data_IF_108473624435
#
_entry.id   IF_108473624435
#
_cell.length_a   1.000
_cell.length_b   1.000
_cell.length_c   1.000
_cell.angle_alpha   90.00
_cell.angle_beta   90.00
_cell.angle_gamma   90.00
#
_symmetry.space_group_name_H-M   'P 1'
#
loop_
_entity.id
_entity.type
_entity.pdbx_description
1 polymer ?
#
# COMPACT_ATOMS: atom_id res chain seq x y z
N UNK A 1 -18.26 5.68 10.27
CA UNK A 1 -18.22 5.29 9.48
C UNK A 1 -19.12 3.95 9.33
N UNK A 2 -20.26 4.23 8.58
CA UNK A 2 -21.35 3.71 8.60
C UNK A 2 -21.30 2.49 7.87
N UNK A 3 -21.45 1.02 8.59
CA UNK A 3 -22.09 -0.31 7.84
C UNK A 3 -23.37 -0.23 8.18
N UNK A 4 -24.03 0.55 7.40
CA UNK A 4 -25.92 0.25 7.23
C UNK A 4 -26.09 -1.28 6.15
N UNK A 5 -26.60 -2.05 6.94
CA UNK A 5 -27.38 -3.30 6.83
C UNK A 5 -27.28 -3.56 5.14
N UNK A 6 -27.15 -5.18 4.77
CA UNK A 6 -27.24 -5.78 3.37
C UNK A 6 -26.51 -5.26 2.27
N UNK A 7 -25.40 -4.55 2.27
CA UNK A 7 -24.88 -3.93 0.92
C UNK A 7 -22.98 -3.51 1.59
N UNK A 8 -22.87 -4.25 2.35
CA UNK A 8 -21.36 -3.10 2.96
C UNK A 8 -20.04 -4.38 2.58
N UNK A 9 -20.28 -4.70 0.84
CA UNK A 9 -19.04 -5.02 0.49
C UNK A 9 -18.96 -4.50 -0.71
N UNK A 10 -18.85 -3.03 -1.54
CA UNK A 10 -19.01 -2.85 -2.27
C UNK A 10 -17.43 -3.51 -2.99
N UNK A 11 -17.40 -3.90 -3.79
CA UNK A 11 -16.27 -4.78 -3.99
C UNK A 11 -14.85 -3.93 -3.99
N UNK A 12 -14.20 -3.95 -2.70
CA UNK A 12 -12.79 -3.36 -2.99
C UNK A 12 -11.82 -3.94 -3.66
N UNK A 13 -11.98 -4.93 -4.51
CA UNK A 13 -11.19 -5.25 -5.27
C UNK A 13 -11.20 -3.97 -6.59
N UNK A 14 -12.13 -2.94 -7.09
CA UNK A 14 -11.25 -2.08 -7.99
C UNK A 14 -10.72 -1.23 -7.45
N UNK A 15 -10.61 -0.51 -6.37
CA UNK A 15 -10.12 0.73 -5.73
C UNK A 15 -8.54 0.24 -5.53
N UNK A 16 -8.29 -1.16 -5.06
CA UNK A 16 -7.19 -1.94 -4.74
C UNK A 16 -6.26 -1.98 -5.75
N UNK A 17 -7.00 -2.64 -7.11
CA UNK A 17 -6.45 -2.85 -8.21
C UNK A 17 -6.00 -1.52 -8.88
N UNK A 18 -6.49 -0.34 -8.90
CA UNK A 18 -6.44 0.84 -9.76
C UNK A 18 -4.94 1.28 -8.99
N UNK A 19 -5.23 1.21 -7.21
CA UNK A 19 -3.83 2.08 -6.59
C UNK A 19 -3.09 0.82 -6.47
N UNK A 20 -3.35 -0.41 -6.93
CA UNK A 20 -1.91 -1.76 -7.04
C UNK A 20 -1.02 -0.87 -8.29
N UNK A 21 -2.33 -0.65 -9.80
CA UNK A 21 -1.64 -0.79 -10.67
C UNK A 21 -0.45 0.35 -10.94
N UNK A 22 -0.75 1.59 -9.95
CA UNK A 22 0.14 3.18 -10.11
C UNK A 22 1.62 2.56 -9.97
N UNK A 23 1.55 1.57 -8.72
CA UNK A 23 3.16 1.03 -8.26
C UNK A 23 3.52 0.03 -8.92
N UNK A 24 2.95 -0.87 -9.57
CA UNK A 24 3.24 -1.98 -10.82
C UNK A 24 3.82 -1.32 -11.86
N UNK A 25 2.67 -0.24 -12.59
CA UNK A 25 3.50 0.42 -14.14
C UNK A 25 4.39 0.87 -13.93
N UNK A 26 4.59 1.81 -12.57
CA UNK A 26 5.51 2.55 -12.26
C UNK A 26 7.04 1.90 -11.89
N UNK A 27 7.19 0.70 -11.37
CA UNK A 27 7.64 -0.49 -10.79
C UNK A 27 8.69 -0.47 -12.21
N UNK A 28 7.81 -1.12 -13.06
CA UNK A 28 8.53 -1.09 -14.33
C UNK A 28 8.88 -0.53 -14.90
N UNK A 29 8.43 0.56 -15.06
CA UNK A 29 8.99 2.06 -15.91
C UNK A 29 10.51 2.42 -14.85
N UNK A 30 10.70 1.69 -13.87
CA UNK A 30 12.31 2.08 -13.17
C UNK A 30 13.09 0.58 -13.57
N UNK A 31 12.33 -0.53 -13.37
CA UNK A 31 13.06 -1.58 -14.09
C UNK A 31 13.72 -1.62 -15.67
N UNK A 32 13.12 -0.81 -16.59
CA UNK A 32 13.07 -0.54 -17.57
C UNK A 32 14.43 0.52 -18.11
N UNK A 33 14.14 1.27 -17.33
CA UNK A 33 14.76 2.76 -17.67
C UNK A 33 16.03 2.80 -16.60
N UNK A 34 16.76 1.62 -16.13
CA UNK A 34 17.09 1.19 -14.96
C UNK A 34 18.49 2.67 -14.74
N UNK A 35 19.50 2.84 -15.90
CA UNK A 35 20.01 3.70 -15.93
C UNK A 35 20.23 5.31 -15.29
N UNK A 36 18.90 5.45 -16.83
CA UNK A 36 17.99 6.82 -16.44
C UNK A 36 17.48 7.39 -14.93
N UNK A 37 17.45 6.15 -14.06
CA UNK A 37 16.53 6.00 -12.63
C UNK A 37 17.22 6.34 -11.81
N UNK A 38 18.68 5.67 -11.56
CA UNK A 38 20.41 6.00 -10.87
C UNK A 38 19.95 7.82 -10.93
N UNK A 39 20.08 8.39 -12.22
CA UNK A 39 20.48 9.86 -12.01
C UNK A 39 18.96 10.63 -11.14
N UNK A 40 18.03 10.29 -11.76
CA UNK A 40 17.03 10.34 -10.91
C UNK A 40 16.71 10.47 -9.78
N UNK A 41 17.16 9.47 -9.12
CA UNK A 41 16.94 8.97 -7.61
C UNK A 41 17.85 9.65 -6.48
N UNK A 42 19.54 9.71 -7.52
CA UNK A 42 20.46 10.62 -6.99
C UNK A 42 20.37 12.16 -6.43
N UNK A 43 19.38 12.42 -7.64
CA UNK A 43 18.59 14.38 -7.67
C UNK A 43 18.30 14.44 -6.24
N UNK A 44 17.06 13.30 -6.20
CA UNK A 44 15.72 13.12 -5.03
C UNK A 44 16.86 13.15 -3.71
N UNK A 45 17.72 12.02 -3.55
CA UNK A 45 18.78 12.07 -2.39
C UNK A 45 19.52 13.47 -2.14
N UNK A 46 19.72 13.83 -3.12
CA UNK A 46 20.58 15.29 -2.95
C UNK A 46 19.48 16.61 -2.20
N UNK A 47 18.42 16.06 -2.89
CA UNK A 47 17.18 17.15 -2.20
C UNK A 47 17.28 16.92 -0.54
N UNK A 48 17.21 16.09 -0.01
CA UNK A 48 16.97 15.60 1.44
C UNK A 48 18.47 15.53 1.81
N UNK A 49 19.54 15.79 1.40
CA UNK A 49 20.64 15.75 1.84
C UNK A 49 21.43 14.68 2.41
N UNK A 50 20.92 13.41 1.60
CA UNK A 50 21.52 12.29 1.38
C UNK A 50 22.63 11.89 0.69
N UNK A 51 23.45 10.69 1.25
CA UNK A 51 24.81 10.44 0.33
C UNK A 51 24.10 10.05 -1.05
N UNK A 52 24.88 10.74 -2.28
CA UNK A 52 24.88 10.49 -3.83
C UNK A 52 25.00 8.64 -3.90
N UNK A 53 26.08 8.48 -3.50
CA UNK A 53 26.76 7.21 -3.67
C UNK A 53 25.79 6.19 -3.56
N UNK A 54 24.47 6.08 -2.61
CA UNK A 54 23.75 5.29 -2.21
C UNK A 54 22.68 4.81 -3.58
N UNK A 55 22.70 6.04 -4.62
CA UNK A 55 21.02 6.02 -5.13
C UNK A 55 20.92 4.63 -6.29
N UNK A 56 21.92 3.93 -6.58
CA UNK A 56 22.19 2.36 -6.82
C UNK A 56 21.21 1.63 -6.02
N UNK A 57 21.27 1.39 -5.06
CA UNK A 57 20.39 0.80 -3.31
C UNK A 57 19.58 1.18 -3.51
N UNK A 58 19.06 2.38 -3.33
CA UNK A 58 18.10 2.86 -2.99
C UNK A 58 17.18 2.78 -4.36
N UNK A 59 17.54 2.79 -5.66
CA UNK A 59 16.69 2.90 -6.88
C UNK A 59 16.28 0.97 -6.30
N UNK A 60 17.32 0.02 -6.40
CA UNK A 60 17.16 -1.32 -6.24
C UNK A 60 15.75 -1.26 -5.00
N UNK A 61 16.08 -1.20 -4.10
CA UNK A 61 14.75 -0.66 -2.79
C UNK A 61 13.37 -0.24 -3.60
N UNK A 62 13.52 0.39 -3.97
CA UNK A 62 12.32 1.52 -4.74
C UNK A 62 11.66 0.62 -5.46
N UNK A 63 12.49 -0.49 -6.26
CA UNK A 63 11.76 -1.12 -7.23
C UNK A 63 11.15 -2.05 -6.61
N UNK A 64 11.88 -2.63 -5.42
CA UNK A 64 11.09 -3.85 -4.69
C UNK A 64 9.73 -3.70 -3.67
N UNK A 65 10.23 -2.13 -3.25
CA UNK A 65 8.87 -1.81 -2.69
C UNK A 65 7.42 -1.57 -3.68
N UNK A 66 8.16 -0.91 -4.69
CA UNK A 66 6.61 -0.63 -5.99
C UNK A 66 6.15 -1.85 -6.46
N UNK A 67 7.23 -2.70 -6.85
CA UNK A 67 6.64 -4.30 -7.75
C UNK A 67 6.28 -5.25 -6.47
N UNK A 68 6.81 -5.47 -5.23
CA UNK A 68 6.94 -6.16 -4.40
C UNK A 68 5.19 -5.79 -3.66
N UNK A 69 5.43 -4.20 -3.44
CA UNK A 69 3.84 -3.89 -2.29
C UNK A 69 2.76 -3.85 -3.33
N UNK A 70 3.33 -3.47 -5.07
CA UNK A 70 1.60 -3.34 -5.44
C UNK A 70 1.25 -4.59 -5.89
N UNK A 71 2.27 -5.92 -6.28
CA UNK A 71 1.59 -7.09 -6.45
C UNK A 71 1.07 -7.42 -5.67
N UNK A 72 1.67 -7.55 -4.07
CA UNK A 72 1.42 -7.93 -2.83
C UNK A 72 -0.22 -7.17 -2.77
N UNK A 73 -0.44 -5.94 -2.89
CA UNK A 73 -1.94 -5.25 -2.57
C UNK A 73 -2.75 -5.87 -3.75
N UNK A 74 -2.21 -5.85 -4.94
CA UNK A 74 -3.49 -6.28 -5.77
C UNK A 74 -3.61 -7.56 -6.13
N UNK A 75 -3.48 -8.90 -6.04
CA UNK A 75 -3.56 -10.32 -5.41
C UNK A 75 -3.80 -10.09 -3.98
N UNK A 76 -4.12 -9.44 -2.90
CA UNK A 76 -4.64 -9.43 -1.48
C UNK A 76 -3.39 -10.16 -0.58
N UNK A 77 -2.32 -10.55 -0.72
CA UNK A 77 -1.31 -11.16 0.02
C UNK A 77 -1.09 -10.03 0.57
N UNK A 78 -1.12 -10.19 2.00
CA UNK A 78 -0.13 -9.56 3.14
C UNK A 78 -0.60 -8.06 2.96
N UNK A 79 -1.78 -7.52 2.53
CA UNK A 79 -2.71 -6.63 2.05
C UNK A 79 -2.22 -5.61 3.17
N UNK A 80 -2.03 -5.43 4.43
CA UNK A 80 -1.84 -4.28 5.51
C UNK A 80 -0.33 -4.19 5.08
N UNK A 81 0.55 -4.95 5.61
CA UNK A 81 1.81 -4.91 5.27
C UNK A 81 2.66 -4.02 3.76
N UNK A 82 1.85 -4.84 2.70
CA UNK A 82 2.06 -3.75 1.17
C UNK A 82 1.53 -2.68 1.64
N UNK A 83 0.47 -2.28 1.72
CA UNK A 83 -0.29 -0.66 2.20
C UNK A 83 0.97 -0.30 2.83
N UNK A 84 1.54 -0.30 4.08
CA UNK A 84 2.65 0.08 4.47
C UNK A 84 3.30 0.56 3.93
N UNK A 85 4.12 -0.19 3.29
CA UNK A 85 5.53 -0.52 2.44
C UNK A 85 5.18 0.79 1.58
N UNK A 86 4.13 0.76 0.69
CA UNK A 86 3.90 2.01 -0.17
C UNK A 86 3.34 2.94 0.15
N UNK A 87 2.83 3.19 1.73
CA UNK A 87 3.00 4.51 2.21
C UNK A 87 4.27 5.13 2.56
N UNK A 88 5.34 4.57 2.81
CA UNK A 88 6.11 4.37 3.48
C UNK A 88 6.94 5.16 2.06
N UNK A 89 7.06 4.04 1.07
CA UNK A 89 7.71 5.04 -0.20
C UNK A 89 6.91 6.15 -1.32
N UNK A 90 5.55 6.29 -0.68
CA UNK A 90 4.91 7.86 -1.25
C UNK A 90 5.18 8.35 -0.66
N UNK A 91 5.40 8.51 0.57
CA UNK A 91 5.83 9.55 1.68
C UNK A 91 7.10 10.03 0.97
N UNK A 92 7.93 8.81 1.33
CA UNK A 92 9.22 9.67 1.14
C UNK A 92 9.87 9.99 -0.68
N UNK A 93 9.20 9.25 -1.30
CA UNK A 93 9.43 9.98 -2.70
C UNK A 93 8.81 11.36 -2.54
N UNK A 94 7.50 11.70 -1.95
CA UNK A 94 6.67 13.34 -1.71
C UNK A 94 7.90 13.92 -1.11
N UNK A 95 8.42 13.86 -0.40
CA UNK A 95 9.54 14.66 0.00
C UNK A 95 10.72 15.09 -0.38
N UNK A 96 11.22 13.80 -1.02
CA UNK A 96 12.22 14.02 -2.12
C UNK A 96 11.91 15.13 -3.46
N UNK A 97 11.03 15.25 -3.81
CA UNK A 97 10.60 15.27 -5.05
C UNK A 97 9.27 16.44 -5.33
N UNK A 98 8.79 16.46 -4.31
CA UNK A 98 7.37 17.36 -4.29
C UNK A 98 7.07 18.07 -3.14
N UNK A 99 8.28 18.95 -3.04
CA UNK A 99 8.81 20.34 -1.68
C UNK A 99 8.80 21.15 -1.93
N UNK A 100 8.78 22.00 -3.30
CA UNK A 100 9.34 22.98 -3.60
C UNK A 100 7.84 23.80 -4.13
N UNK A 101 7.68 24.66 -3.94
CA UNK A 101 6.04 25.59 -3.98
C UNK A 101 6.47 26.59 -4.66
N UNK A 102 7.48 27.24 -5.09
CA UNK A 102 7.83 28.30 -6.27
C UNK A 102 8.48 27.99 -6.99
N UNK A 103 8.32 28.73 -7.80
CA UNK A 103 8.95 29.08 -9.51
C UNK A 103 7.98 28.48 -10.36
N UNK A 104 8.84 28.10 -11.31
CA UNK A 104 7.34 28.49 -13.11
C UNK A 104 6.43 26.85 -12.93
N UNK A 105 7.45 25.72 -12.39
CA UNK A 105 6.82 24.45 -12.07
C UNK A 105 6.08 24.35 -10.90
N UNK A 106 5.76 25.41 -9.59
CA UNK A 106 5.21 25.08 -8.43
C UNK A 106 3.68 24.68 -8.58
N UNK A 107 2.90 24.99 -9.48
CA UNK A 107 1.69 24.25 -10.16
C UNK A 107 2.08 22.99 -10.07
N UNK A 108 2.84 22.08 -10.69
CA UNK A 108 3.31 20.94 -11.43
C UNK A 108 3.26 20.31 -9.97
N UNK A 109 4.23 20.74 -9.01
CA UNK A 109 4.89 20.27 -7.75
C UNK A 109 3.67 20.02 -6.93
N UNK A 110 2.95 21.34 -6.74
CA UNK A 110 1.81 21.32 -6.21
C UNK A 110 0.95 20.21 -6.13
N UNK A 111 0.45 19.97 -7.46
CA UNK A 111 -0.46 19.01 -8.15
C UNK A 111 0.08 17.39 -7.54
N UNK A 112 1.43 17.94 -8.10
CA UNK A 112 1.75 16.12 -7.96
C UNK A 112 1.87 15.91 -6.12
N UNK A 113 2.55 17.02 -4.96
CA UNK A 113 2.00 16.23 -3.79
C UNK A 113 0.80 16.00 -3.47
N UNK A 114 -0.29 17.24 -3.58
CA UNK A 114 -1.51 16.69 -3.23
C UNK A 114 -2.41 15.20 -4.17
N UNK A 115 -1.62 14.52 -5.34
CA UNK A 115 -1.59 13.33 -6.10
C UNK A 115 -1.22 12.37 -4.75
N UNK A 116 -0.01 12.45 -4.28
CA UNK A 116 0.66 11.83 -3.40
C UNK A 116 0.05 11.55 -1.80
N UNK A 117 -0.71 12.22 -1.30
CA UNK A 117 -1.28 12.60 -0.45
C UNK A 117 -2.25 11.70 -0.42
N UNK A 118 -3.53 11.99 -1.44
CA UNK A 118 -4.90 11.00 -1.68
C UNK A 118 -4.38 9.92 -2.09
N UNK A 119 -2.97 9.25 -2.76
CA UNK A 119 -2.85 7.73 -2.73
C UNK A 119 -2.32 7.55 -1.35
N UNK A 120 -1.82 8.30 -0.27
CA UNK A 120 -1.53 8.21 0.89
C UNK A 120 -2.58 7.45 1.22
N UNK A 121 -4.07 8.62 1.46
CA UNK A 121 -5.59 8.40 2.20
C UNK A 121 -5.54 6.85 1.27
N UNK A 122 -5.69 6.59 0.48
CA UNK A 122 -6.22 5.86 -0.52
C UNK A 122 -5.67 4.33 0.67
N UNK A 123 -4.63 4.25 0.30
CA UNK A 123 -3.49 3.23 0.90
C UNK A 123 -4.01 3.17 2.53
N UNK A 124 -4.27 4.21 3.32
CA UNK A 124 -4.64 3.77 4.42
C UNK A 124 -5.81 2.80 4.70
N UNK A 125 -6.84 2.89 3.77
CA UNK A 125 -7.88 2.14 3.59
C UNK A 125 -7.49 0.38 3.99
N UNK A 126 -6.29 0.36 3.09
CA UNK A 126 -5.44 -0.77 3.69
C UNK A 126 -4.77 -0.89 4.15
N UNK A 127 -4.50 -0.35 5.12
CA UNK A 127 -3.10 -0.36 6.38
C UNK A 127 -3.80 -1.16 6.99
N UNK A 128 -4.86 -0.84 7.41
CA UNK A 128 -5.45 -1.52 8.84
C UNK A 128 -5.97 -3.42 8.59
N UNK A 129 -5.69 -4.03 9.48
CA UNK A 129 -5.69 -5.07 9.71
C UNK A 129 -7.26 -5.67 10.00
N UNK A 130 -7.99 -5.78 9.64
CA UNK A 130 -9.58 -6.19 9.49
C UNK A 130 -9.50 -7.46 10.82
N UNK A 131 -8.15 -7.21 11.27
CA UNK A 131 -8.33 -8.51 12.71
C UNK A 131 -9.53 -8.30 13.86
N UNK A 132 -9.40 -6.91 14.63
CA UNK A 132 -10.12 -6.10 15.10
C UNK A 132 -11.45 -6.73 14.65
N UNK A 133 -12.32 -6.25 13.57
CA UNK A 133 -13.15 -6.08 13.02
C UNK A 133 -14.07 -7.49 12.86
N UNK A 134 -13.13 -8.48 12.22
CA UNK A 134 -13.42 -10.00 11.79
C UNK A 134 -13.67 -10.95 13.43
N UNK A 135 -12.78 -10.57 14.60
CA UNK A 135 -13.21 -11.16 15.59
C UNK A 135 -14.50 -10.31 16.28
N UNK A 136 -14.63 -9.28 16.18
CA UNK A 136 -15.98 -8.20 16.29
C UNK A 136 -17.33 -8.86 16.01
N UNK A 137 -17.14 -9.68 14.25
CA UNK A 137 -18.18 -9.84 13.68
C UNK A 137 -18.55 -11.37 14.51
N UNK A 138 -17.19 -12.45 14.76
CA UNK A 138 -17.63 -13.64 15.31
C UNK A 138 -18.02 -13.67 16.82
N UNK A 139 -17.99 -12.54 17.71
CA UNK A 139 -18.28 -12.52 19.04
C UNK A 139 -19.69 -11.92 18.94
N UNK A 140 -19.90 -11.08 17.60
CA UNK A 140 -21.41 -10.53 17.40
C UNK A 140 -22.44 -11.96 17.30
N UNK A 141 -22.05 -12.75 16.14
CA UNK A 141 -22.46 -13.69 15.77
C UNK A 141 -22.41 -15.11 16.43
N UNK A 142 -22.00 -14.89 17.85
CA UNK A 142 -22.37 -16.30 18.79
C UNK A 142 -21.15 -17.01 18.35
N UNK A 143 -19.94 -17.00 17.35
CA UNK A 143 -19.22 -17.80 16.70
C UNK A 143 -17.95 -18.04 16.95
N UNK A 144 -17.46 -19.10 17.60
CA UNK A 144 -16.24 -19.22 18.22
C UNK A 144 -14.63 -18.82 17.11
N UNK A 145 -13.88 -17.99 17.57
CA UNK A 145 -12.68 -17.08 16.92
C UNK A 145 -12.26 -18.75 16.59
N UNK A 146 -11.95 -19.66 16.88
CA UNK A 146 -11.73 -20.75 15.97
C UNK A 146 -12.49 -21.00 14.71
N UNK A 147 -13.43 -20.97 14.56
CA UNK A 147 -14.51 -21.39 13.68
C UNK A 147 -14.63 -20.26 12.44
N UNK A 148 -14.45 -19.45 12.74
CA UNK A 148 -14.41 -17.97 11.72
C UNK A 148 -13.14 -18.09 11.00
N UNK A 149 -12.10 -19.02 11.43
CA UNK A 149 -10.79 -18.91 10.57
C UNK A 149 -10.60 -20.01 10.43
N UNK A 150 -10.95 -20.08 8.83
CA UNK A 150 -11.23 -21.49 8.17
C UNK A 150 -9.46 -22.32 8.29
N UNK A 151 -10.39 -23.16 9.48
CA UNK A 151 -8.91 -24.27 9.93
C UNK A 151 -8.65 -25.15 8.92
N UNK A 152 -7.35 -24.63 8.05
CA UNK A 152 -6.27 -25.41 7.73
C UNK A 152 -4.79 -25.43 8.62
N UNK A 153 -4.95 -25.77 9.62
CA UNK A 153 -3.43 -26.21 10.21
C UNK A 153 -2.45 -25.32 10.63
N UNK A 154 -2.38 -25.00 11.93
CA UNK A 154 -0.84 -24.30 12.60
C UNK A 154 -1.15 -22.64 11.99
N UNK A 155 -2.03 -21.86 12.71
CA UNK A 155 -1.71 -20.37 12.25
C UNK A 155 -2.69 -19.62 13.07
N UNK A 156 -1.63 -19.26 13.71
CA UNK A 156 -2.25 -18.31 14.67
C UNK A 156 -2.83 -16.65 14.66
N UNK A 157 -3.76 -16.11 15.55
CA UNK A 157 -4.78 -15.49 14.98
C UNK A 157 -4.52 -14.34 14.36
N UNK A 158 -2.94 -13.91 13.99
CA UNK A 158 -2.53 -12.93 13.11
C UNK A 158 -2.22 -13.26 12.03
N UNK A 159 -2.50 -14.71 11.43
CA UNK A 159 -2.16 -15.82 10.20
C UNK A 159 -3.44 -15.58 9.45
N UNK A 160 -4.77 -15.78 10.42
CA UNK A 160 -6.13 -15.85 9.69
C UNK A 160 -6.28 -14.29 9.78
N UNK A 161 -5.57 -12.93 9.90
CA UNK A 161 -5.96 -11.63 9.56
C UNK A 161 -5.06 -11.35 8.41
N UNK A 162 -3.71 -11.80 8.39
CA UNK A 162 -2.96 -11.97 7.26
C UNK A 162 -3.59 -12.45 6.20
N UNK A 163 -3.96 -13.35 5.99
CA UNK A 163 -4.48 -14.18 4.50
C UNK A 163 -6.15 -13.54 4.11
N UNK A 164 -6.80 -12.68 4.63
CA UNK A 164 -7.95 -11.78 4.26
C UNK A 164 -9.06 -12.97 4.46
N UNK A 165 -9.18 -14.21 5.14
CA UNK A 165 -10.19 -15.35 5.05
C UNK A 165 -10.83 -15.44 6.28
N UNK A 166 -11.51 -14.27 6.58
CA UNK A 166 -12.43 -14.63 7.26
C UNK A 166 -13.67 -14.66 6.52
N UNK A 167 -14.45 -16.10 6.56
CA UNK A 167 -15.79 -16.51 6.29
C UNK A 167 -16.45 -15.92 6.99
N UNK A 168 -17.45 -15.30 6.13
CA UNK A 168 -18.63 -14.92 6.74
C UNK A 168 -19.33 -16.12 6.90
N UNK A 169 -20.16 -16.34 8.81
CA UNK A 169 -20.69 -17.19 9.47
C UNK A 169 -21.58 -17.76 8.35
N UNK A 170 -22.07 -19.00 7.77
CA UNK A 170 -23.38 -19.79 7.15
C UNK A 170 -24.80 -19.31 8.15
N UNK A 171 -25.73 -19.01 7.34
CA UNK A 171 -26.80 -19.02 8.32
C UNK A 171 -27.61 -20.28 8.85
#
# INVERSE_FOLDING_TARGET
>A
MMCQEKGCVVKQYVPRVLLSLLFVIGGFGFLLNFKSMIDYVETGLGNIGLPMSIATVALVIAIILKLGGGLMLMFNYRRSQAAWMLIAFTALSTIMYHTSWSGDDSQMQMTSFLKNLAIIGGLIMFAHCPCKQCLQRCKKDGVSAKSCCKEESKKTTESCCQSGLCKEPKP
#
